data_IF_964223672875
#
_entry.id   IF_964223672875
#
_cell.length_a   1.000
_cell.length_b   1.000
_cell.length_c   1.000
_cell.angle_alpha   90.00
_cell.angle_beta   90.00
_cell.angle_gamma   90.00
#
_symmetry.space_group_name_H-M   'P 1'
#
loop_
_entity.id
_entity.type
_entity.pdbx_description
1 polymer ?
#
# COMPACT_ATOMS: atom_id res chain seq x y z
N UNK A 1 -5.54 -12.25 -5.38
CA UNK A 1 -6.32 -12.70 -4.89
C UNK A 1 -7.41 -11.83 -4.64
N UNK A 2 -8.65 -13.33 -4.34
CA UNK A 2 -9.95 -12.54 -4.35
C UNK A 2 -10.71 -12.95 -3.48
N UNK A 3 -11.67 -12.64 -3.04
CA UNK A 3 -12.97 -12.95 -1.99
C UNK A 3 -14.51 -12.91 -2.61
N UNK A 4 -14.88 -13.60 -2.70
CA UNK A 4 -16.46 -13.74 -3.17
C UNK A 4 -17.45 -13.42 -2.04
N UNK A 5 -18.21 -12.63 -1.96
CA UNK A 5 -19.44 -12.25 -0.86
C UNK A 5 -20.80 -12.53 -1.75
N UNK A 6 -21.69 -13.19 -0.66
CA UNK A 6 -23.16 -13.32 -1.31
C UNK A 6 -23.72 -12.66 -0.96
N UNK A 7 -23.39 -11.13 -0.13
CA UNK A 7 -24.33 -9.81 -0.10
C UNK A 7 -24.06 -8.80 0.79
N UNK A 8 -24.43 -7.23 0.82
CA UNK A 8 -23.77 -6.30 1.34
C UNK A 8 -23.27 -6.62 2.72
N UNK A 9 -24.31 -7.50 3.35
CA UNK A 9 -23.81 -7.82 5.08
C UNK A 9 -22.32 -8.49 5.15
N UNK A 10 -22.43 -9.38 4.45
CA UNK A 10 -20.94 -10.07 4.27
C UNK A 10 -19.81 -9.24 4.49
N UNK A 11 -19.81 -8.15 3.27
CA UNK A 11 -18.67 -7.05 3.45
C UNK A 11 -18.45 -6.33 4.21
N UNK A 12 -19.63 -5.78 5.06
CA UNK A 12 -19.63 -5.09 6.30
C UNK A 12 -19.14 -5.71 7.23
N UNK A 13 -19.56 -7.20 7.58
CA UNK A 13 -18.70 -8.17 8.70
C UNK A 13 -17.00 -8.12 8.28
N UNK A 14 -16.63 -8.54 6.69
CA UNK A 14 -15.78 -8.49 6.43
C UNK A 14 -14.66 -7.60 6.99
N UNK A 15 -15.36 -5.53 6.44
CA UNK A 15 -14.05 -5.09 7.42
C UNK A 15 -14.32 -4.48 8.56
N UNK A 16 -15.32 -5.38 9.18
CA UNK A 16 -15.16 -5.09 10.78
C UNK A 16 -13.97 -6.15 11.72
N UNK A 17 -13.14 -6.93 10.57
CA UNK A 17 -12.73 -7.76 11.06
C UNK A 17 -11.09 -7.26 10.98
N UNK A 18 -10.74 -6.69 11.91
CA UNK A 18 -9.09 -6.52 11.85
C UNK A 18 -8.33 -7.55 10.80
N UNK A 19 -8.43 -8.47 11.12
CA UNK A 19 -7.46 -9.82 10.68
C UNK A 19 -7.88 -9.71 9.32
N UNK A 20 -8.86 -9.43 8.60
CA UNK A 20 -8.67 -9.11 7.35
C UNK A 20 -8.18 -8.38 6.47
N UNK A 21 -7.20 -8.43 5.18
CA UNK A 21 -6.55 -8.16 4.36
C UNK A 21 -7.85 -6.33 3.45
N UNK A 22 -6.81 -5.55 2.99
CA UNK A 22 -7.70 -4.39 2.32
C UNK A 22 -8.06 -4.54 1.13
N UNK A 23 -9.69 -4.21 0.94
CA UNK A 23 -10.14 -4.75 -0.56
C UNK A 23 -9.66 -3.61 -1.71
N UNK A 24 -8.66 -3.84 -2.58
CA UNK A 24 -8.32 -2.66 -3.56
C UNK A 24 -9.03 -2.35 -4.07
N UNK A 25 -10.16 -3.34 -4.48
CA UNK A 25 -11.43 -3.21 -5.52
C UNK A 25 -12.54 -4.29 -5.34
N UNK A 26 -13.17 -3.28 -5.23
CA UNK A 26 -14.70 -4.12 -4.69
C UNK A 26 -15.70 -4.04 -6.32
N UNK A 27 -15.91 -5.24 -6.89
CA UNK A 27 -16.95 -5.27 -7.96
C UNK A 27 -18.27 -5.62 -7.33
N UNK A 28 -18.96 -4.44 -7.77
CA UNK A 28 -20.57 -4.09 -6.32
C UNK A 28 -21.52 -4.41 -7.72
N UNK A 29 -22.26 -5.27 -7.44
CA UNK A 29 -24.02 -5.26 -8.09
C UNK A 29 -25.05 -3.89 -7.41
N UNK A 30 -25.67 -3.17 -8.05
CA UNK A 30 -26.45 -2.13 -7.90
C UNK A 30 -27.85 -2.63 -6.79
N UNK A 31 -28.35 -3.83 -7.38
CA UNK A 31 -29.51 -4.82 -7.75
C UNK A 31 -29.14 -5.70 -6.69
N UNK A 32 -29.10 -5.91 -4.98
CA UNK A 32 -28.33 -7.28 -4.19
C UNK A 32 -29.71 -7.47 -3.10
N UNK A 33 -30.37 -8.70 -3.21
CA UNK A 33 -31.23 -8.96 -2.43
C UNK A 33 -30.84 -8.76 -0.68
N UNK A 34 -31.45 -7.93 0.14
CA UNK A 34 -31.44 -7.20 1.07
C UNK A 34 -30.96 -5.92 1.23
N UNK A 35 -29.91 -5.53 1.44
CA UNK A 35 -28.76 -4.62 1.33
C UNK A 35 -28.10 -4.41 0.08
N UNK A 36 -28.94 -2.81 -0.85
CA UNK A 36 -28.31 -2.71 -2.45
C UNK A 36 -26.78 -2.51 -2.36
N UNK A 37 -26.59 -2.78 -3.45
CA UNK A 37 -25.05 -1.41 -3.43
C UNK A 37 -25.11 -0.22 -3.64
N UNK A 38 -25.77 0.57 -3.27
CA UNK A 38 -26.01 2.16 -3.24
C UNK A 38 -25.81 1.70 -1.85
N UNK A 39 -26.81 1.15 -0.77
CA UNK A 39 -26.60 1.38 0.52
C UNK A 39 -25.12 1.26 0.97
N UNK A 40 -25.07 -0.04 0.33
CA UNK A 40 -23.53 -0.52 1.00
C UNK A 40 -22.71 0.05 0.69
N UNK A 41 -22.42 1.05 -0.59
CA UNK A 41 -21.25 2.07 -0.64
C UNK A 41 -21.25 3.09 0.29
N UNK A 42 -22.20 3.50 0.46
CA UNK A 42 -22.93 4.51 1.57
C UNK A 42 -22.26 4.11 3.11
N UNK A 43 -22.65 3.33 3.44
CA UNK A 43 -21.91 2.53 4.77
C UNK A 43 -20.51 2.37 4.59
N UNK A 44 -19.90 1.66 3.57
CA UNK A 44 -18.36 1.68 3.33
C UNK A 44 -17.86 3.09 2.90
N UNK A 45 -18.45 4.17 2.38
CA UNK A 45 -17.58 4.94 1.83
C UNK A 45 -16.48 5.35 3.06
N UNK A 46 -16.85 5.85 4.57
CA UNK A 46 -15.69 5.88 5.55
C UNK A 46 -14.79 5.29 5.73
N UNK A 47 -15.45 3.64 5.42
CA UNK A 47 -14.17 2.15 5.58
C UNK A 47 -12.97 2.05 5.18
N UNK A 48 -11.74 2.12 5.85
CA UNK A 48 -10.31 2.05 5.05
C UNK A 48 -10.23 0.60 4.62
N UNK A 49 -10.93 -0.31 5.19
CA UNK A 49 -11.11 -1.30 4.16
C UNK A 49 -11.33 -1.73 3.18
N UNK A 50 -12.02 -1.02 2.34
CA UNK A 50 -12.01 -1.05 0.88
C UNK A 50 -11.84 0.05 0.17
N UNK A 51 -10.98 0.36 -1.04
CA UNK A 51 -10.19 1.03 -1.54
C UNK A 51 -10.94 1.58 -3.09
N UNK A 52 -11.88 0.85 -3.54
CA UNK A 52 -12.16 1.70 -4.43
C UNK A 52 -13.16 0.93 -5.25
N UNK A 53 -14.64 1.18 -5.43
CA UNK A 53 -15.58 0.11 -6.06
C UNK A 53 -16.16 0.79 -7.72
N UNK A 54 -16.17 -0.81 -8.29
CA UNK A 54 -16.80 -1.04 -9.70
C UNK A 54 -18.20 -1.34 -9.65
N UNK A 55 -19.09 -0.98 -10.03
CA UNK A 55 -20.56 -1.24 -9.92
C UNK A 55 -20.24 -2.48 -11.00
N UNK A 56 -21.23 -3.28 -11.05
CA UNK A 56 -21.87 -4.59 -12.27
C UNK A 56 -22.67 -4.34 -12.09
N UNK A 57 -23.56 -3.79 -13.27
CA UNK A 57 -25.24 -3.50 -13.13
C UNK A 57 -26.02 -3.63 -14.70
N UNK A 58 -27.36 -4.18 -14.45
CA UNK A 58 -27.83 -4.24 -15.83
C UNK A 58 -28.67 -3.09 -16.01
N UNK A 59 -28.38 -1.56 -14.76
CA UNK A 59 -29.17 -0.78 -14.64
C UNK A 59 -28.42 0.72 -14.70
N UNK A 60 -27.95 0.78 -16.31
CA UNK A 60 -27.42 2.03 -16.45
C UNK A 60 -27.85 3.09 -16.32
N UNK A 61 -28.93 3.41 -15.76
CA UNK A 61 -29.76 4.72 -15.57
C UNK A 61 -29.64 5.31 -13.59
N UNK A 62 -29.04 3.94 -13.12
CA UNK A 62 -28.22 4.46 -12.36
C UNK A 62 -27.34 4.73 -11.65
N UNK A 63 -26.95 5.14 -13.09
CA UNK A 63 -24.96 5.40 -12.80
C UNK A 63 -24.77 6.60 -12.11
N UNK A 64 -25.87 7.84 -12.11
CA UNK A 64 -26.05 8.70 -11.62
C UNK A 64 -25.38 8.79 -9.58
N UNK A 65 -26.58 8.13 -9.70
CA UNK A 65 -26.78 7.96 -8.41
C UNK A 65 -25.82 6.87 -7.66
N UNK A 66 -24.85 6.43 -8.20
CA UNK A 66 -23.82 4.95 -8.03
C UNK A 66 -22.87 6.25 -8.06
N UNK A 67 -22.80 6.92 -8.33
CA UNK A 67 -21.36 7.92 -8.47
C UNK A 67 -21.34 8.66 -6.89
N UNK A 68 -19.61 8.86 -6.90
CA UNK A 68 -19.03 9.42 -5.28
C UNK A 68 -17.86 8.50 -4.75
N UNK A 69 -17.93 9.16 -3.78
CA UNK A 69 -16.86 8.60 -3.13
C UNK A 69 -16.30 6.49 -3.38
N UNK A 70 -15.09 6.72 -3.79
CA UNK A 70 -14.27 5.10 -3.95
C UNK A 70 -14.96 5.06 -5.38
N UNK A 71 -16.27 5.24 -6.11
CA UNK A 71 -16.53 4.94 -7.28
C UNK A 71 -15.57 5.16 -8.31
N UNK A 72 -14.95 4.13 -8.97
CA UNK A 72 -14.20 4.12 -10.02
C UNK A 72 -15.11 3.96 -11.49
N UNK A 73 -15.70 3.67 -11.50
CA UNK A 73 -16.86 2.97 -13.09
C UNK A 73 -17.69 2.08 -12.88
N UNK A 74 -18.22 1.80 -14.05
CA UNK A 74 -19.60 0.61 -14.04
C UNK A 74 -18.79 -0.16 -15.18
N UNK A 75 -19.29 -1.39 -15.13
CA UNK A 75 -19.66 -2.16 -15.85
C UNK A 75 -20.99 -2.81 -15.97
N UNK A 76 -21.04 -2.96 -17.47
CA UNK A 76 -22.74 -3.37 -17.68
C UNK A 76 -22.69 -5.40 -17.49
N UNK A 77 -24.14 -5.61 -17.59
CA UNK A 77 -24.22 -6.87 -17.27
C UNK A 77 -24.29 -7.32 -18.37
N UNK A 78 -23.60 -8.60 -19.21
CA UNK A 78 -22.82 -9.51 -18.52
C UNK A 78 -21.98 -8.49 -18.66
N UNK A 79 -20.77 -9.02 -17.87
CA UNK A 79 -19.53 -8.60 -17.50
C UNK A 79 -18.77 -8.36 -18.91
N UNK A 80 -18.12 -7.82 -19.57
CA UNK A 80 -16.59 -8.33 -20.42
C UNK A 80 -15.11 -8.16 -19.77
N UNK A 81 -14.65 -9.29 -20.29
CA UNK A 81 -13.33 -9.44 -19.83
C UNK A 81 -12.41 -7.63 -19.48
N UNK A 82 -12.80 -7.35 -20.43
CA UNK A 82 -11.84 -5.90 -21.51
C UNK A 82 -12.12 -4.79 -20.12
N UNK A 83 -13.65 -4.74 -19.95
CA UNK A 83 -14.02 -4.04 -18.83
C UNK A 83 -13.63 -4.41 -17.72
N UNK A 84 -13.73 -5.58 -17.39
CA UNK A 84 -13.07 -5.89 -15.84
C UNK A 84 -11.97 -5.68 -15.88
N UNK A 85 -11.14 -5.91 -16.98
CA UNK A 85 -9.58 -5.61 -16.84
C UNK A 85 -9.53 -4.18 -17.00
N UNK A 86 -9.98 -3.36 -17.70
CA UNK A 86 -9.77 -1.87 -17.50
C UNK A 86 -10.26 -1.41 -15.59
N UNK A 87 -10.76 -1.73 -15.29
CA UNK A 87 -11.21 -1.59 -13.54
C UNK A 87 -10.16 -1.92 -13.06
N UNK A 88 -9.67 -2.98 -13.14
CA UNK A 88 -8.33 -3.38 -12.04
C UNK A 88 -7.27 -3.03 -12.70
N UNK A 89 -6.92 -2.17 -14.12
CA UNK A 89 -5.56 -1.56 -14.38
C UNK A 89 -5.89 -0.11 -13.94
N UNK A 90 -6.90 0.55 -13.54
CA UNK A 90 -7.50 1.73 -13.27
C UNK A 90 -6.63 2.37 -11.50
N UNK A 91 -7.22 0.79 -11.13
CA UNK A 91 -6.45 0.17 -9.41
C UNK A 91 -5.10 0.38 -9.21
N UNK A 92 -4.60 -0.46 -10.18
CA UNK A 92 -3.55 -0.69 -10.32
C UNK A 92 -2.40 -0.16 -10.73
N UNK A 93 -3.09 1.34 -11.18
CA UNK A 93 -2.39 2.48 -11.82
C UNK A 93 -2.16 3.23 -10.50
N UNK A 94 -3.43 3.82 -9.95
CA UNK A 94 -3.83 4.54 -8.47
C UNK A 94 -2.99 3.84 -7.69
N UNK A 95 -2.56 2.41 -7.55
CA UNK A 95 -1.92 1.61 -6.59
C UNK A 95 -0.23 1.89 -6.72
N UNK A 96 -0.07 1.91 -8.08
CA UNK A 96 1.13 2.23 -8.45
C UNK A 96 2.03 3.92 -7.92
N UNK A 97 0.46 4.92 -8.16
CA UNK A 97 1.09 6.50 -7.77
C UNK A 97 1.74 6.40 -6.39
N UNK A 98 3.02 7.08 -6.14
CA UNK A 98 4.09 6.91 -5.20
C UNK A 98 3.93 7.66 -4.31
N UNK A 99 3.27 7.08 -3.06
CA UNK A 99 3.97 8.14 -1.69
C UNK A 99 5.03 8.87 -2.00
N UNK A 100 5.14 10.52 -1.79
CA UNK A 100 6.03 11.01 -2.07
C UNK A 100 6.15 11.55 -0.16
N UNK A 101 7.36 11.12 -0.01
CA UNK A 101 8.20 12.10 1.11
C UNK A 101 8.89 13.05 1.11
N UNK A 102 9.06 13.53 2.07
CA UNK A 102 9.75 14.76 2.79
C UNK A 102 10.96 14.51 2.90
N UNK A 103 12.04 14.81 2.34
CA UNK A 103 13.46 14.29 2.83
C UNK A 103 14.44 15.87 3.18
N UNK A 104 14.39 16.39 4.68
CA UNK A 104 15.15 17.32 4.78
C UNK A 104 16.43 17.26 4.47
N UNK A 105 17.01 17.94 3.71
CA UNK A 105 18.47 17.80 3.54
C UNK A 105 19.08 18.91 4.72
N UNK A 106 18.58 20.05 4.84
CA UNK A 106 19.39 20.98 5.54
C UNK A 106 18.03 22.08 5.87
N UNK A 107 18.43 23.20 6.49
CA UNK A 107 17.25 23.97 6.91
C UNK A 107 16.32 24.77 5.83
N UNK A 108 16.61 24.86 4.62
CA UNK A 108 15.73 25.69 3.71
C UNK A 108 15.79 24.56 2.34
N UNK A 109 16.77 22.97 2.52
CA UNK A 109 16.38 22.37 1.58
C UNK A 109 15.68 20.97 1.75
N UNK A 110 14.37 20.75 0.97
CA UNK A 110 13.76 19.79 1.11
C UNK A 110 13.39 19.64 -0.16
N UNK A 111 13.85 17.96 -0.21
CA UNK A 111 13.67 16.80 -1.50
C UNK A 111 12.41 16.02 -1.33
N UNK A 112 11.64 15.97 -2.48
CA UNK A 112 10.24 14.83 -2.47
C UNK A 112 11.24 13.97 -3.16
N UNK A 113 10.59 12.53 -2.31
CA UNK A 113 11.11 11.15 -3.25
C UNK A 113 10.24 10.23 -2.76
N UNK A 114 10.03 9.46 -3.56
CA UNK A 114 8.58 8.49 -4.24
C UNK A 114 9.33 7.55 -3.15
N UNK A 115 7.96 6.76 -2.48
CA UNK A 115 8.47 6.04 -1.24
C UNK A 115 8.96 5.03 -1.50
N UNK A 116 8.80 4.53 -2.97
CA UNK A 116 8.45 3.31 -3.76
C UNK A 116 10.68 3.15 -4.12
N UNK A 117 10.90 4.70 -4.35
CA UNK A 117 12.27 4.68 -4.56
C UNK A 117 13.03 4.08 -4.03
N UNK A 118 13.02 4.42 -2.40
CA UNK A 118 13.33 4.27 -1.19
C UNK A 118 13.63 2.55 -0.90
N UNK A 119 15.06 2.63 -1.35
CA UNK A 119 15.36 0.55 -0.57
C UNK A 119 15.87 0.25 0.56
N UNK A 120 16.26 1.17 1.05
CA UNK A 120 16.60 0.93 2.52
C UNK A 120 17.41 2.85 2.88
N UNK A 121 17.55 3.47 4.39
CA UNK A 121 17.95 4.04 4.86
C UNK A 121 18.62 3.26 6.20
N UNK A 122 19.93 4.10 6.03
CA UNK A 122 21.17 3.66 7.59
C UNK A 122 21.07 4.90 8.19
N UNK A 123 21.11 4.83 9.61
CA UNK A 123 21.99 5.50 10.52
C UNK A 123 23.17 6.01 9.98
N UNK A 124 23.55 7.67 10.08
CA UNK A 124 25.29 8.22 10.22
C UNK A 124 24.95 9.28 11.17
N UNK A 125 25.41 8.93 12.35
CA UNK A 125 25.25 9.61 13.40
C UNK A 125 23.55 10.32 13.58
N UNK A 126 23.50 11.58 13.34
CA UNK A 126 22.40 12.46 13.93
C UNK A 126 21.81 12.80 12.46
N UNK A 127 22.85 12.10 11.15
CA UNK A 127 21.96 12.24 9.87
C UNK A 127 21.68 10.30 9.49
N UNK A 128 20.93 10.53 8.16
CA UNK A 128 20.29 9.48 7.83
C UNK A 128 20.88 9.40 6.39
N UNK A 129 21.54 8.42 5.95
CA UNK A 129 21.73 8.07 4.29
C UNK A 129 20.65 7.24 3.99
N UNK A 130 19.90 7.66 2.57
CA UNK A 130 18.78 7.18 2.45
C UNK A 130 19.05 6.48 0.98
N UNK A 131 19.22 5.27 1.10
CA UNK A 131 19.41 4.72 -0.60
C UNK A 131 18.76 4.26 -1.43
N UNK A 132 18.27 5.24 -2.82
CA UNK A 132 17.06 4.91 -3.56
C UNK A 132 17.82 3.48 -4.58
N UNK A 133 16.76 3.17 -5.78
CA UNK A 133 16.80 2.09 -6.10
C UNK A 133 17.95 2.91 -7.47
N UNK A 134 17.30 3.95 -8.11
CA UNK A 134 18.13 4.47 -8.53
C UNK A 134 19.72 4.45 -8.56
N UNK A 135 20.01 5.24 -7.50
CA UNK A 135 21.34 5.74 -7.10
C UNK A 135 21.89 4.31 -7.44
N UNK A 136 21.58 2.70 -6.45
CA UNK A 136 21.77 2.05 -6.42
C UNK A 136 22.29 1.21 -7.57
N UNK A 137 21.48 1.40 -8.62
CA UNK A 137 21.76 0.71 -9.86
C UNK A 137 22.88 1.45 -10.43
N UNK A 138 22.91 2.66 -10.15
CA UNK A 138 23.94 3.30 -11.01
C UNK A 138 25.23 3.65 -10.58
N UNK A 139 25.46 2.84 -8.82
CA UNK A 139 26.45 2.89 -7.88
C UNK A 139 26.96 4.84 -7.64
N UNK A 140 25.83 5.18 -7.60
CA UNK A 140 25.62 6.94 -7.14
C UNK A 140 25.73 7.02 -5.47
N UNK A 141 25.97 7.51 -4.88
CA UNK A 141 25.83 8.12 -3.43
C UNK A 141 24.51 8.14 -2.79
N UNK A 142 24.55 8.12 -1.74
CA UNK A 142 22.63 8.02 -1.13
C UNK A 142 22.71 9.31 -0.78
N UNK A 143 21.42 9.71 -0.70
CA UNK A 143 20.64 11.09 -0.14
C UNK A 143 21.21 11.16 1.09
N UNK A 144 21.37 12.32 2.07
CA UNK A 144 21.79 12.40 3.06
C UNK A 144 20.78 13.55 3.67
N UNK A 145 20.26 13.04 4.30
CA UNK A 145 19.09 13.48 5.54
C UNK A 145 19.19 14.31 7.15
N UNK A 146 19.24 15.84 7.26
CA UNK A 146 19.13 16.31 8.28
C UNK A 146 18.55 15.90 9.54
N UNK A 147 17.87 14.37 9.30
CA UNK A 147 17.02 13.97 10.89
C UNK A 147 17.48 12.60 10.46
N UNK A 148 17.35 12.43 11.95
CA UNK A 148 17.80 10.95 12.93
C UNK A 148 17.15 9.95 12.27
N UNK A 149 17.25 9.00 12.09
CA UNK A 149 17.04 7.73 11.44
C UNK A 149 15.06 7.16 12.23
N UNK A 150 15.56 7.11 13.91
CA UNK A 150 14.29 7.33 14.89
C UNK A 150 13.45 8.19 14.45
N UNK A 151 13.25 9.04 13.92
CA UNK A 151 12.44 10.73 13.88
C UNK A 151 12.00 10.40 12.06
N UNK A 152 12.24 9.97 11.45
CA UNK A 152 12.11 9.39 9.74
C UNK A 152 11.28 8.27 10.40
N UNK A 153 11.65 7.10 10.96
CA UNK A 153 11.00 6.32 11.52
C UNK A 153 9.50 6.17 11.71
N UNK A 154 9.21 7.09 12.51
CA UNK A 154 8.05 8.06 13.32
C UNK A 154 7.35 8.34 12.11
N UNK A 155 8.19 9.29 10.81
CA UNK A 155 6.96 9.91 10.06
C UNK A 155 6.77 8.61 9.34
N UNK A 156 7.40 7.87 8.93
CA UNK A 156 7.07 6.35 7.81
C UNK A 156 6.46 5.63 8.84
N UNK A 157 5.57 5.75 9.95
CA UNK A 157 5.22 4.85 10.81
C UNK A 157 3.61 4.29 9.55
N UNK A 158 3.51 3.34 9.74
CA UNK A 158 2.52 2.75 8.88
C UNK A 158 2.04 2.60 7.51
N UNK A 159 3.25 2.72 6.93
CA UNK A 159 4.05 2.75 5.80
C UNK A 159 4.39 1.19 5.27
N UNK A 160 5.06 1.06 4.36
CA UNK A 160 6.05 -0.43 4.14
C UNK A 160 7.12 -0.21 4.63
N UNK A 161 7.71 0.73 5.40
CA UNK A 161 9.25 0.85 5.83
C UNK A 161 8.82 0.40 7.34
N UNK A 162 9.94 -0.83 7.54
CA UNK A 162 10.51 -1.51 8.15
C UNK A 162 11.70 -1.32 9.60
N UNK A 163 11.60 -1.33 10.70
CA UNK A 163 13.13 -1.60 11.26
C UNK A 163 13.42 -2.69 11.58
N UNK A 164 14.48 -3.35 10.49
CA UNK A 164 15.63 -3.97 10.86
C UNK A 164 16.24 -4.47 11.69
N UNK A 165 17.52 -3.23 12.09
CA UNK A 165 18.38 -3.44 12.95
C UNK A 165 18.33 -1.65 13.16
N UNK A 166 19.50 -1.39 14.61
CA UNK A 166 19.48 -0.32 15.40
C UNK A 166 20.04 1.02 13.80
N UNK A 167 20.87 0.58 13.33
CA UNK A 167 21.21 1.15 11.83
C UNK A 167 20.47 1.54 10.71
N UNK A 168 19.54 0.18 10.90
CA UNK A 168 18.70 0.24 9.16
C UNK A 168 17.11 0.35 9.34
N UNK A 169 16.28 1.01 8.32
CA UNK A 169 14.84 0.71 7.90
C UNK A 169 15.10 0.23 6.74
N UNK A 170 14.08 -0.66 6.06
CA UNK A 170 14.08 -1.30 4.94
C UNK A 170 13.13 -0.98 4.63
N UNK A 171 12.81 -0.81 3.30
CA UNK A 171 11.34 -1.03 2.51
C UNK A 171 10.57 -2.08 2.36
N UNK A 172 9.85 -2.94 2.54
CA UNK A 172 9.45 -3.85 2.46
C UNK A 172 8.62 -4.38 0.52
N UNK A 173 8.82 -3.42 0.14
CA UNK A 173 8.79 -3.27 -1.34
C UNK A 173 9.89 -4.40 -2.63
N UNK A 174 11.16 -3.76 -1.50
CA UNK A 174 12.46 -4.37 -2.15
C UNK A 174 12.80 -5.29 -1.76
N UNK A 175 12.13 -5.98 -0.70
CA UNK A 175 12.35 -7.32 0.26
C UNK A 175 12.19 -9.03 0.01
N UNK A 176 13.01 -9.28 -0.80
CA UNK A 176 13.37 -10.66 -1.33
C UNK A 176 13.20 -11.89 0.11
N UNK A 177 13.67 -11.75 0.88
CA UNK A 177 13.71 -12.50 2.11
C UNK A 177 14.15 -11.81 3.39
N UNK A 178 13.88 -12.21 4.84
CA UNK A 178 14.23 -11.46 5.58
C UNK A 178 14.43 -12.38 6.86
N UNK A 179 14.74 -13.94 6.74
CA UNK A 179 15.37 -14.59 7.61
C UNK A 179 16.25 -14.91 8.94
N UNK A 180 17.08 -14.44 8.15
CA UNK A 180 18.32 -14.43 8.82
C UNK A 180 19.11 -13.40 8.40
N UNK A 181 19.34 -12.38 7.21
CA UNK A 181 19.44 -10.95 7.12
C UNK A 181 18.21 -10.67 6.04
N UNK A 182 18.11 -9.43 5.51
CA UNK A 182 17.27 -8.94 4.60
C UNK A 182 18.10 -9.13 3.27
N UNK A 183 17.63 -9.96 2.37
CA UNK A 183 18.06 -9.60 0.69
C UNK A 183 17.02 -9.28 0.45
N UNK A 184 17.76 -8.00 -0.41
CA UNK A 184 16.93 -7.40 -1.78
C UNK A 184 17.03 -7.43 -3.17
N UNK A 185 15.64 -7.05 -3.49
CA UNK A 185 16.06 -6.92 -5.29
C UNK A 185 16.92 -6.59 -5.73
N UNK A 186 17.21 -7.20 -6.78
CA UNK A 186 18.49 -6.51 -7.32
C UNK A 186 19.68 -6.03 -6.89
N UNK A 187 20.09 -6.25 -5.72
CA UNK A 187 20.88 -6.00 -4.58
C UNK A 187 21.32 -6.56 -4.19
N UNK A 188 23.16 -7.24 -4.17
CA UNK A 188 24.07 -7.98 -3.69
C UNK A 188 24.36 -7.64 -2.49
N UNK A 189 23.89 -6.68 -1.37
CA UNK A 189 24.27 -6.47 -0.34
C UNK A 189 22.81 -7.14 0.71
N UNK A 190 23.48 -7.56 1.45
CA UNK A 190 22.68 -8.04 2.51
C UNK A 190 23.07 -7.42 3.52
N UNK A 191 21.50 -6.61 4.13
CA UNK A 191 21.34 -6.66 5.68
C UNK A 191 21.06 -7.00 6.72
N UNK A 192 21.72 -6.22 7.87
CA UNK A 192 21.72 -7.30 8.69
C UNK A 192 20.11 -7.29 9.41
N UNK A 193 19.65 -8.24 10.46
CA UNK A 193 18.29 -8.25 11.28
C UNK A 193 19.01 -8.54 12.49
N UNK A 194 18.87 -7.27 13.36
CA UNK A 194 19.08 -7.27 14.48
C UNK A 194 18.53 -8.06 15.44
N UNK A 195 18.51 -8.90 16.45
CA UNK A 195 17.94 -10.07 17.42
C UNK A 195 16.93 -9.28 18.12
N UNK A 196 16.85 -7.85 18.35
CA UNK A 196 15.84 -7.40 19.30
C UNK A 196 14.42 -7.06 17.88
N UNK A 197 14.46 -6.56 16.94
CA UNK A 197 13.69 -6.70 15.69
C UNK A 197 13.39 -7.95 14.81
N UNK A 198 13.69 -9.11 15.21
CA UNK A 198 13.19 -10.49 14.26
C UNK A 198 12.13 -10.85 13.90
N UNK A 199 11.34 -10.33 15.42
CA UNK A 199 10.01 -10.46 15.88
C UNK A 199 8.49 -9.65 14.69
N UNK A 200 9.54 -8.67 15.05
CA UNK A 200 8.63 -7.32 14.32
C UNK A 200 9.12 -7.18 12.69
N UNK A 201 9.85 -7.85 12.53
CA UNK A 201 10.46 -7.97 11.22
C UNK A 201 9.58 -9.26 10.62
N UNK A 202 9.70 -10.53 10.87
CA UNK A 202 8.67 -11.16 10.67
C UNK A 202 7.42 -11.06 10.04
N UNK A 203 6.91 -10.56 11.35
CA UNK A 203 5.49 -9.97 11.46
C UNK A 203 4.75 -9.04 10.14
N UNK A 204 5.79 -8.19 9.89
CA UNK A 204 5.50 -7.08 9.19
C UNK A 204 5.55 -7.47 7.73
N UNK A 205 6.71 -8.41 7.59
CA UNK A 205 6.90 -9.48 5.97
C UNK A 205 5.72 -9.98 5.89
N UNK A 206 5.10 -10.48 6.94
CA UNK A 206 3.72 -11.43 6.36
C UNK A 206 2.66 -10.27 6.32
N UNK A 207 2.71 -9.73 7.47
CA UNK A 207 1.63 -8.67 7.05
C UNK A 207 1.67 -7.88 5.90
N UNK A 208 2.43 -7.21 5.03
CA UNK A 208 2.94 -6.97 4.36
C UNK A 208 2.60 -7.83 2.64
N UNK A 209 3.04 -9.06 3.00
CA UNK A 209 2.79 -10.12 2.05
C UNK A 209 1.09 -10.54 1.91
N UNK A 210 0.48 -9.78 2.92
CA UNK A 210 -1.08 -10.48 3.02
C UNK A 210 -1.87 -9.15 2.52
N UNK A 211 -0.91 -7.73 1.96
CA UNK A 211 -1.68 -6.67 1.53
C UNK A 211 -2.90 -5.64 2.80
N UNK A 212 -1.87 -6.30 4.27
CA UNK A 212 -2.56 -5.74 5.55
C UNK A 212 -1.67 -4.62 5.52
N UNK A 213 -0.60 -4.20 5.52
CA UNK A 213 0.16 -3.43 5.36
C UNK A 213 0.23 -1.61 4.11
N UNK A 214 -0.53 -1.19 4.42
CA UNK A 214 -0.57 0.18 3.59
C UNK A 214 0.72 0.06 2.85
N UNK A 215 0.48 0.40 1.57
CA UNK A 215 0.98 0.97 0.72
C UNK A 215 1.35 2.64 0.12
N UNK A 216 0.72 2.78 1.04
CA UNK A 216 0.44 4.18 0.82
C UNK A 216 -0.37 4.86 2.09
N UNK A 217 -0.20 6.42 2.17
CA UNK A 217 -0.68 7.13 3.27
C UNK A 217 -2.19 7.77 2.72
#
# INVERSE_FOLDING_TARGET
>A
EYVLFSGGKEVLEYCMDSENSVIDLLFLDIEMSGMSGLELRAAVAKEEKIWRIAFVTSHMESVLDAYGIKTIGFVPKPPTYELVEKSIQIVAEELKENVTIEIVRDKDDVLQIELNDIVYLKAAGNYTEIYTYDALQKNESYILSAKKLGDIEKKLSGLSIVRVHKSYLVNLEHVLDAEKSVKLRDIEDELPVGRSYKETVKTRVREYAKGKIRRRL
#
